data_IF_571765608760
#
_entry.id   IF_571765608760
#
_cell.length_a   1.000
_cell.length_b   1.000
_cell.length_c   1.000
_cell.angle_alpha   90.00
_cell.angle_beta   90.00
_cell.angle_gamma   90.00
#
_symmetry.space_group_name_H-M   'P 1'
#
loop_
_entity.id
_entity.type
_entity.pdbx_description
1 polymer ?
#
# COMPACT_ATOMS: atom_id res chain seq x y z
N UNK A 1 47.68 -9.75 33.71
CA UNK A 1 46.14 -8.96 34.72
C UNK A 1 45.34 -8.38 32.71
N UNK A 2 45.08 -9.10 32.12
CA UNK A 2 44.38 -9.13 31.29
C UNK A 2 43.05 -9.00 30.93
N UNK A 3 42.35 -7.77 31.74
CA UNK A 3 40.83 -7.55 31.88
C UNK A 3 40.01 -7.69 30.99
N UNK A 4 39.58 -8.99 30.69
CA UNK A 4 38.18 -9.50 29.51
C UNK A 4 37.02 -8.52 30.32
N UNK A 5 37.00 -7.26 29.57
CA UNK A 5 36.14 -6.52 29.13
C UNK A 5 34.84 -7.43 28.18
N UNK A 6 34.25 -8.07 29.43
CA UNK A 6 32.69 -8.41 28.60
C UNK A 6 32.13 -6.84 27.91
N UNK A 7 32.10 -6.94 26.76
CA UNK A 7 30.97 -6.27 26.05
C UNK A 7 29.92 -6.53 26.38
N UNK A 8 29.11 -5.95 27.58
CA UNK A 8 27.72 -6.07 27.47
C UNK A 8 26.84 -6.12 25.99
N UNK A 9 26.66 -7.14 25.30
CA UNK A 9 25.54 -6.79 24.12
C UNK A 9 24.38 -6.04 24.51
N UNK A 10 24.57 -5.01 24.46
CA UNK A 10 23.01 -3.88 25.27
C UNK A 10 21.76 -4.41 24.14
N UNK A 11 21.26 -5.21 24.51
CA UNK A 11 19.74 -5.69 24.05
C UNK A 11 18.76 -4.49 23.42
N UNK A 12 18.10 -4.73 22.75
CA UNK A 12 16.90 -3.86 22.19
C UNK A 12 15.93 -3.60 23.43
N UNK A 13 15.72 -2.04 23.36
CA UNK A 13 14.39 -1.34 24.19
C UNK A 13 13.40 -1.27 23.10
N UNK A 14 12.01 -1.70 23.16
CA UNK A 14 10.97 -1.52 23.33
C UNK A 14 10.26 -0.57 23.99
N UNK A 15 9.23 0.44 23.22
CA UNK A 15 8.45 1.13 23.48
C UNK A 15 7.44 1.23 22.46
N UNK A 16 5.34 1.41 22.74
CA UNK A 16 4.90 1.02 22.18
C UNK A 16 3.78 2.76 22.76
N UNK A 17 3.34 2.93 21.71
CA UNK A 17 2.45 4.09 21.34
C UNK A 17 1.08 4.01 21.00
N UNK A 18 -0.12 4.80 20.21
CA UNK A 18 -0.88 4.56 19.63
C UNK A 18 -1.05 6.35 19.19
N UNK A 19 -1.90 7.08 18.05
CA UNK A 19 -2.36 7.80 17.89
C UNK A 19 -3.13 7.83 17.09
N UNK A 20 -4.32 8.55 17.07
CA UNK A 20 -5.74 8.80 16.43
C UNK A 20 -5.55 9.65 15.46
N UNK A 21 -5.50 9.30 13.81
CA UNK A 21 -5.31 10.41 12.95
C UNK A 21 -6.58 10.75 12.40
N UNK A 22 -6.65 12.17 12.03
CA UNK A 22 -7.84 12.42 11.64
C UNK A 22 -7.75 12.89 10.26
N UNK A 23 -9.03 12.46 9.10
CA UNK A 23 -8.85 12.60 7.79
C UNK A 23 -9.30 14.26 7.98
N UNK A 24 -8.78 14.77 6.55
CA UNK A 24 -9.00 16.30 6.28
C UNK A 24 -10.44 16.03 5.59
N UNK A 25 -10.60 15.01 4.79
CA UNK A 25 -12.55 14.71 4.40
C UNK A 25 -12.48 13.28 5.09
N UNK A 26 -13.54 13.14 4.67
CA UNK A 26 -13.95 11.75 5.26
C UNK A 26 -13.21 10.78 3.74
N UNK A 27 -12.62 9.59 4.49
CA UNK A 27 -12.21 8.61 3.04
C UNK A 27 -13.49 7.70 2.77
N UNK A 28 -13.79 7.79 2.11
CA UNK A 28 -14.89 6.92 1.13
C UNK A 28 -14.23 5.59 0.56
N UNK A 29 -14.94 4.51 1.26
CA UNK A 29 -14.12 2.84 0.86
C UNK A 29 -15.06 2.19 0.79
N UNK A 30 -15.48 0.68 -0.53
CA UNK A 30 -16.49 0.18 -0.48
C UNK A 30 -16.79 -0.65 0.69
N UNK A 31 -15.95 -0.18 2.06
CA UNK A 31 -16.57 -0.77 3.23
C UNK A 31 -17.23 0.29 4.66
N UNK A 32 -17.00 1.50 3.75
CA UNK A 32 -17.36 2.50 5.16
C UNK A 32 -16.72 3.85 4.72
N UNK A 33 -16.78 4.56 5.55
CA UNK A 33 -16.80 5.71 5.39
C UNK A 33 -15.41 6.26 6.47
N UNK A 34 -13.98 6.32 6.43
CA UNK A 34 -13.80 6.74 8.22
C UNK A 34 -13.54 7.80 7.88
N UNK A 35 -13.20 8.77 8.94
CA UNK A 35 -13.11 9.88 10.02
C UNK A 35 -11.68 9.74 10.24
N UNK A 36 -11.53 8.98 11.12
CA UNK A 36 -10.72 8.94 12.05
C UNK A 36 -9.60 7.13 11.74
N UNK A 37 -8.40 7.35 11.65
CA UNK A 37 -7.29 5.77 11.94
C UNK A 37 -6.67 5.88 13.17
N UNK A 38 -6.83 4.86 13.78
CA UNK A 38 -5.94 4.72 15.24
C UNK A 38 -5.03 3.80 14.49
N UNK A 39 -3.81 4.27 14.43
CA UNK A 39 -2.29 4.21 14.18
C UNK A 39 -1.38 3.45 15.61
N UNK A 40 -1.05 2.51 15.28
CA UNK A 40 0.33 2.01 16.57
C UNK A 40 1.17 2.62 16.26
N UNK A 41 2.63 2.56 16.77
CA UNK A 41 4.23 2.88 16.85
C UNK A 41 4.68 1.93 17.80
N UNK A 42 5.72 1.53 17.06
CA UNK A 42 6.92 0.50 17.76
C UNK A 42 7.71 1.77 17.58
N UNK A 43 8.58 1.91 18.46
CA UNK A 43 10.36 2.22 19.08
C UNK A 43 11.10 1.33 19.21
N UNK A 44 11.91 0.44 18.83
CA UNK A 44 13.18 0.45 19.10
C UNK A 44 14.28 1.02 19.20
N UNK A 45 14.82 1.14 20.59
CA UNK A 45 16.39 1.92 20.90
C UNK A 45 17.32 0.81 21.22
N UNK A 46 18.51 0.95 20.36
CA UNK A 46 19.71 0.04 21.01
C UNK A 46 21.03 1.45 20.78
N UNK A 47 21.61 1.65 21.70
CA UNK A 47 23.11 2.17 21.78
C UNK A 47 22.57 3.81 21.96
N UNK A 48 21.54 4.04 21.88
CA UNK A 48 21.37 5.85 21.69
C UNK A 48 20.43 5.76 20.46
N UNK A 49 20.25 4.85 19.80
CA UNK A 49 20.02 5.16 18.62
C UNK A 49 18.35 4.63 18.43
N UNK A 50 17.63 5.12 18.25
CA UNK A 50 15.85 4.90 17.87
C UNK A 50 15.52 4.43 15.95
N UNK A 51 15.20 3.74 16.31
CA UNK A 51 14.12 2.99 14.81
C UNK A 51 12.52 3.14 15.12
N UNK A 52 11.87 3.96 14.34
CA UNK A 52 10.09 3.85 14.88
C UNK A 52 9.78 2.94 13.20
N UNK A 53 8.84 2.25 13.68
CA UNK A 53 7.75 1.57 12.79
C UNK A 53 6.28 1.63 12.97
N UNK A 54 5.09 1.90 12.19
CA UNK A 54 4.08 2.15 12.56
C UNK A 54 3.62 0.67 11.95
N UNK A 55 2.32 0.32 13.06
CA UNK A 55 1.42 -0.86 12.99
C UNK A 55 0.06 -0.20 12.73
N UNK A 56 0.12 0.04 11.40
CA UNK A 56 -1.42 0.05 10.76
C UNK A 56 -2.37 -1.02 10.27
N UNK A 57 -3.23 -1.03 11.35
CA UNK A 57 -4.51 -1.75 10.96
C UNK A 57 -6.04 -1.53 10.49
N UNK A 58 -6.42 -1.87 9.47
CA UNK A 58 -8.10 -1.11 9.20
C UNK A 58 -8.76 -2.24 9.80
N UNK A 59 -9.78 -2.07 10.30
CA UNK A 59 -10.79 -2.70 11.10
C UNK A 59 -11.63 -3.73 10.12
N UNK A 60 -11.56 -3.19 9.08
CA UNK A 60 -12.53 -4.11 7.97
C UNK A 60 -11.94 -4.01 6.77
N UNK A 61 -10.66 -4.49 7.21
CA UNK A 61 -9.47 -4.79 5.78
C UNK A 61 -8.65 -5.75 6.19
N UNK A 62 -7.93 -5.25 7.16
CA UNK A 62 -6.75 -6.03 7.79
C UNK A 62 -6.90 -7.98 7.72
N UNK A 63 -6.46 -8.48 7.34
CA UNK A 63 -6.55 -10.00 7.86
C UNK A 63 -6.32 -10.04 9.46
N UNK A 64 -5.16 -8.69 9.76
CA UNK A 64 -5.04 -9.24 11.78
C UNK A 64 -5.81 -8.13 12.30
N UNK A 65 -6.87 -7.93 11.83
CA UNK A 65 -7.99 -6.74 12.43
C UNK A 65 -8.44 -7.87 13.43
N UNK A 66 -8.45 -7.30 15.12
CA UNK A 66 -8.53 -7.70 16.30
C UNK A 66 -9.16 -6.57 17.32
N UNK A 67 -9.85 -6.99 18.40
CA UNK A 67 -10.22 -6.05 19.30
C UNK A 67 -8.86 -5.31 19.85
N UNK A 68 -8.88 -4.00 20.05
CA UNK A 68 -7.70 -3.32 20.72
C UNK A 68 -6.71 -4.00 21.89
N UNK A 69 -7.48 -4.25 22.88
CA UNK A 69 -7.24 -4.88 23.85
C UNK A 69 -6.02 -6.25 23.38
N UNK A 70 -6.62 -7.12 22.26
CA UNK A 70 -6.21 -8.44 21.79
C UNK A 70 -5.34 -7.78 21.24
N UNK A 71 -4.78 -7.17 20.05
CA UNK A 71 -3.93 -6.69 19.42
C UNK A 71 -3.05 -5.81 19.98
N UNK A 72 -3.05 -5.02 20.70
CA UNK A 72 -2.16 -4.51 21.93
C UNK A 72 -1.13 -5.15 22.76
N UNK A 73 -2.25 -5.95 23.10
CA UNK A 73 -1.30 -7.80 24.32
C UNK A 73 -0.34 -8.01 22.64
N UNK A 74 -0.59 -8.72 21.78
CA UNK A 74 0.23 -9.50 21.06
C UNK A 74 1.29 -8.55 20.02
N UNK A 75 1.02 -7.12 20.24
CA UNK A 75 2.20 -5.98 19.67
C UNK A 75 3.26 -5.85 20.39
N UNK A 76 2.50 -6.08 22.05
CA UNK A 76 3.74 -6.45 23.44
C UNK A 76 4.25 -7.54 23.42
N UNK A 77 3.56 -8.61 22.89
CA UNK A 77 4.59 -10.22 22.82
C UNK A 77 5.60 -10.08 21.68
N UNK A 78 5.22 -9.79 20.55
CA UNK A 78 6.11 -9.37 19.46
C UNK A 78 7.70 -8.14 20.00
N UNK A 79 7.33 -7.24 20.70
CA UNK A 79 8.09 -6.38 21.22
C UNK A 79 9.06 -6.78 22.33
N UNK A 80 8.43 -7.62 23.71
CA UNK A 80 9.46 -8.61 24.43
C UNK A 80 10.18 -10.07 23.82
N UNK A 81 10.05 -10.60 22.70
CA UNK A 81 10.73 -11.56 21.20
C UNK A 81 11.66 -10.59 20.95
N UNK A 82 11.45 -9.06 20.46
CA UNK A 82 12.87 -8.26 19.86
C UNK A 82 13.56 -8.31 20.99
N UNK A 83 13.42 -7.68 22.10
CA UNK A 83 13.98 -7.71 23.70
C UNK A 83 14.89 -8.63 23.84
N UNK A 84 14.65 -9.87 23.53
CA UNK A 84 15.20 -10.98 24.38
C UNK A 84 15.95 -11.93 22.90
N UNK A 85 15.75 -11.39 21.47
CA UNK A 85 16.74 -11.59 20.92
C UNK A 85 17.10 -11.30 19.79
N UNK A 86 17.32 -9.73 19.54
CA UNK A 86 17.12 -8.94 19.44
C UNK A 86 17.34 -8.82 17.52
N UNK A 87 15.94 -9.28 17.28
CA UNK A 87 15.36 -9.51 16.09
C UNK A 87 13.85 -9.69 15.48
N UNK A 88 13.51 -10.05 14.57
CA UNK A 88 12.35 -9.79 14.45
C UNK A 88 11.50 -11.58 14.05
N UNK A 89 10.49 -11.82 15.14
CA UNK A 89 9.71 -12.95 14.89
C UNK A 89 8.92 -13.56 13.24
N UNK A 90 9.38 -13.29 12.25
CA UNK A 90 8.87 -13.53 11.11
C UNK A 90 7.98 -14.73 11.04
N UNK A 91 8.31 -16.00 11.72
CA UNK A 91 6.95 -17.32 11.46
C UNK A 91 6.37 -16.52 12.24
N UNK A 92 6.61 -16.46 13.47
CA UNK A 92 4.69 -15.95 14.38
C UNK A 92 4.17 -15.02 14.11
N UNK A 93 4.90 -13.65 13.23
CA UNK A 93 4.44 -12.89 13.17
C UNK A 93 3.59 -12.66 11.25
N UNK A 94 4.01 -14.07 10.40
CA UNK A 94 3.49 -14.34 9.00
C UNK A 94 2.00 -13.89 9.14
N UNK A 95 1.02 -14.65 10.17
CA UNK A 95 -0.16 -13.92 10.21
C UNK A 95 -0.99 -12.59 10.22
N UNK A 96 0.20 -11.53 10.85
CA UNK A 96 -0.21 -10.18 11.37
C UNK A 96 0.76 -9.15 10.82
N UNK A 97 0.57 -8.99 9.32
CA UNK A 97 1.11 -8.18 8.31
C UNK A 97 1.35 -6.53 8.67
N UNK A 98 0.18 -6.15 9.84
CA UNK A 98 0.28 -4.73 10.22
C UNK A 98 1.58 -4.89 11.43
N UNK A 99 1.76 -5.34 11.98
CA UNK A 99 2.93 -5.56 12.87
C UNK A 99 4.38 -5.72 12.35
N UNK A 100 4.47 -6.81 11.85
CA UNK A 100 5.32 -7.67 10.96
C UNK A 100 5.96 -6.43 10.42
N UNK A 101 4.98 -5.32 9.56
CA UNK A 101 5.65 -4.23 8.66
C UNK A 101 6.04 -2.86 9.46
N UNK A 102 5.29 -2.67 10.93
CA UNK A 102 5.71 -2.38 11.88
C UNK A 102 7.53 -2.58 12.85
N UNK A 103 7.29 -3.90 12.78
CA UNK A 103 9.14 -4.10 13.31
C UNK A 103 9.79 -3.82 12.04
N UNK A 104 9.78 -4.58 10.95
CA UNK A 104 10.51 -3.97 9.64
C UNK A 104 11.03 -2.96 9.35
N UNK A 105 9.91 -1.92 9.63
CA UNK A 105 10.43 -0.61 9.72
C UNK A 105 11.01 0.01 10.61
N UNK A 106 11.05 -0.04 11.53
CA UNK A 106 11.72 0.11 13.00
C UNK A 106 12.90 -0.04 13.02
N UNK A 107 13.44 -1.99 12.60
CA UNK A 107 14.56 -2.02 12.28
C UNK A 107 15.28 -1.65 11.01
N UNK A 108 14.70 -0.95 9.74
CA UNK A 108 15.31 -0.61 8.64
C UNK A 108 15.90 0.88 8.99
N UNK A 109 15.01 1.31 10.10
CA UNK A 109 15.54 2.52 10.67
C UNK A 109 16.74 2.77 11.59
N UNK A 110 16.64 1.68 12.29
CA UNK A 110 17.19 0.98 13.52
C UNK A 110 19.39 1.15 13.07
N UNK A 111 18.97 0.18 11.58
CA UNK A 111 20.53 -0.11 10.78
C UNK A 111 20.52 1.22 10.04
N UNK A 112 19.63 1.72 9.70
CA UNK A 112 19.88 3.41 8.72
C UNK A 112 20.47 4.23 10.13
N UNK A 113 20.71 3.73 11.42
CA UNK A 113 21.11 4.40 12.25
C UNK A 113 20.24 6.03 12.97
N UNK A 114 19.14 5.82 12.54
CA UNK A 114 17.40 6.54 13.37
C UNK A 114 17.63 7.71 12.00
N UNK A 115 18.14 7.22 10.86
CA UNK A 115 18.27 8.01 9.70
C UNK A 115 16.51 7.65 9.12
N UNK A 116 15.81 8.58 8.62
CA UNK A 116 14.61 8.64 7.97
C UNK A 116 14.80 8.13 6.42
N UNK A 117 16.05 8.33 6.25
CA UNK A 117 16.60 7.58 5.09
C UNK A 117 16.84 5.86 4.81
N UNK A 118 16.37 5.56 4.59
CA UNK A 118 15.85 3.87 4.97
C UNK A 118 16.67 3.31 3.46
N UNK A 119 16.89 3.91 2.71
CA UNK A 119 18.15 3.27 1.69
C UNK A 119 19.00 3.73 1.20
N UNK A 120 20.20 3.60 0.42
CA UNK A 120 21.23 4.20 -0.68
C UNK A 120 20.37 4.59 -2.50
N UNK A 121 19.20 4.43 -2.30
CA UNK A 121 18.65 4.59 -3.53
C UNK A 121 18.57 6.05 -4.24
N UNK A 122 18.87 6.70 -5.02
CA UNK A 122 18.38 7.78 -5.85
C UNK A 122 17.06 9.03 -5.62
N UNK A 123 16.03 7.74 -4.64
CA UNK A 123 14.90 8.68 -4.23
C UNK A 123 15.48 9.01 -2.87
N UNK A 124 15.84 8.09 -2.06
CA UNK A 124 16.96 8.60 -0.71
C UNK A 124 17.37 9.83 -0.58
N UNK A 125 18.34 10.00 -1.88
CA UNK A 125 18.84 10.90 -2.00
C UNK A 125 18.55 12.35 -2.43
N UNK A 126 17.09 12.09 -2.68
CA UNK A 126 16.49 13.41 -3.31
C UNK A 126 16.78 13.69 -4.27
N UNK A 127 17.09 12.89 -5.38
CA UNK A 127 17.60 13.06 -6.75
C UNK A 127 16.42 12.66 -7.88
N UNK A 128 15.88 11.70 -7.22
CA UNK A 128 14.49 11.28 -8.18
C UNK A 128 13.62 11.01 -7.32
N UNK A 129 12.37 11.72 -7.80
CA UNK A 129 11.05 11.34 -7.54
C UNK A 129 10.26 10.42 -8.16
N UNK A 130 9.32 9.64 -7.26
CA UNK A 130 8.67 8.33 -7.77
C UNK A 130 7.02 8.79 -8.37
N UNK A 131 7.69 8.37 -9.42
CA UNK A 131 6.02 8.81 -10.03
C UNK A 131 4.59 8.16 -9.42
N UNK A 132 3.71 8.96 -8.96
CA UNK A 132 2.35 8.10 -7.84
C UNK A 132 1.01 8.79 -9.19
N UNK A 133 0.16 7.76 -8.88
CA UNK A 133 -1.15 7.89 -9.66
C UNK A 133 -2.30 8.71 -8.42
N UNK A 134 -2.39 10.40 -9.33
CA UNK A 134 -4.06 10.77 -8.76
C UNK A 134 -4.97 9.95 -8.28
N UNK A 135 -5.64 9.47 -6.83
CA UNK A 135 -6.83 8.98 -6.30
C UNK A 135 -7.48 9.98 -6.46
N UNK A 136 -9.15 9.49 -7.28
CA UNK A 136 -9.99 9.69 -7.00
C UNK A 136 -10.79 8.89 -6.12
N UNK A 137 -11.72 9.60 -4.91
CA UNK A 137 -12.18 8.83 -3.96
C UNK A 137 -13.82 8.42 -4.17
N UNK A 138 -14.40 7.45 -4.02
CA UNK A 138 -15.71 7.05 -4.11
C UNK A 138 -16.24 8.82 -3.52
N UNK A 139 -17.86 8.91 -4.27
CA UNK A 139 -18.60 9.78 -3.32
C UNK A 139 -19.94 10.20 -4.39
N UNK A 140 -20.16 11.63 -4.62
CA UNK A 140 -20.97 11.77 -5.05
C UNK A 140 -19.85 11.55 -6.84
N UNK A 141 -21.47 11.72 -7.75
CA UNK A 141 -20.80 12.48 -9.43
C UNK A 141 -19.80 13.44 -9.10
N UNK A 142 -20.85 14.50 -8.77
CA UNK A 142 -20.44 15.97 -8.48
C UNK A 142 -19.04 15.81 -8.09
N UNK A 143 -18.50 15.67 -6.44
CA UNK A 143 -17.52 15.33 -5.92
C UNK A 143 -16.58 14.31 -6.73
N UNK A 144 -16.56 13.66 -6.98
CA UNK A 144 -15.94 12.27 -8.21
C UNK A 144 -15.20 13.08 -9.20
N UNK A 145 -16.24 14.25 -9.67
CA UNK A 145 -15.67 14.61 -10.87
C UNK A 145 -14.75 16.36 -10.85
N UNK A 146 -15.25 17.02 -9.25
CA UNK A 146 -14.37 18.25 -8.77
C UNK A 146 -12.98 17.52 -8.78
N UNK A 147 -12.84 16.07 -7.96
CA UNK A 147 -11.73 15.71 -7.61
C UNK A 147 -10.76 15.37 -8.95
N UNK A 148 -11.44 14.60 -9.43
CA UNK A 148 -10.85 14.31 -11.42
C UNK A 148 -9.75 15.54 -12.01
N UNK A 149 -11.08 16.77 -12.12
CA UNK A 149 -10.60 18.04 -12.17
C UNK A 149 -8.92 18.62 -11.84
N UNK A 150 -9.31 18.52 -10.22
CA UNK A 150 -8.26 18.79 -9.60
C UNK A 150 -7.02 17.73 -9.41
N UNK A 151 -7.05 16.90 -10.32
CA UNK A 151 -5.97 15.61 -10.54
C UNK A 151 -5.10 16.29 -12.10
N UNK A 152 -6.47 16.42 -12.29
CA UNK A 152 -5.73 16.69 -13.93
C UNK A 152 -5.05 17.92 -13.84
N UNK A 153 -5.37 19.05 -13.31
CA UNK A 153 -4.87 20.69 -13.58
C UNK A 153 -3.96 20.56 -12.73
N UNK A 154 -3.39 19.09 -11.69
CA UNK A 154 -2.16 19.20 -10.92
C UNK A 154 -1.48 18.76 -11.62
N UNK A 155 -1.62 17.84 -12.91
CA UNK A 155 -0.37 17.76 -13.89
C UNK A 155 -0.43 16.02 -13.73
N UNK A 156 -1.14 15.16 -13.03
CA UNK A 156 -1.11 13.92 -13.23
C UNK A 156 -1.46 13.18 -13.75
N UNK A 157 -0.23 12.12 -14.71
CA UNK A 157 -0.14 11.53 -15.98
C UNK A 157 -0.89 10.34 -15.59
N UNK A 158 -0.92 9.94 -14.41
CA UNK A 158 -1.90 8.55 -13.99
C UNK A 158 -2.67 8.94 -13.38
N UNK A 159 -4.03 8.65 -13.24
CA UNK A 159 -5.25 8.87 -12.51
C UNK A 159 -5.57 7.13 -12.45
N UNK A 160 -6.23 7.13 -11.14
CA UNK A 160 -6.73 6.29 -10.74
C UNK A 160 -8.32 6.60 -10.11
N UNK A 161 -9.28 6.06 -10.51
CA UNK A 161 -11.24 6.07 -10.21
C UNK A 161 -11.20 5.38 -9.83
N UNK A 162 -11.95 5.45 -8.54
CA UNK A 162 -12.79 4.40 -7.99
C UNK A 162 -13.97 4.17 -8.14
N UNK A 163 -14.63 3.09 -8.61
CA UNK A 163 -15.85 2.51 -8.91
C UNK A 163 -16.62 1.52 -8.60
N UNK A 164 -18.13 1.28 -8.84
CA UNK A 164 -18.58 0.39 -8.37
C UNK A 164 -19.22 0.68 -7.20
N UNK A 165 -19.67 2.30 -6.90
CA UNK A 165 -20.41 2.57 -5.70
C UNK A 165 -21.32 3.58 -6.12
N UNK A 166 -21.47 4.09 -7.67
CA UNK A 166 -23.03 5.31 -7.64
C UNK A 166 -23.19 3.80 -9.15
N UNK A 167 -24.37 4.45 -9.60
CA UNK A 167 -24.44 4.42 -11.03
C UNK A 167 -23.51 4.21 -12.30
N UNK A 168 -23.71 3.28 -13.43
CA UNK A 168 -22.18 2.31 -13.53
C UNK A 168 -22.38 3.03 -15.17
N UNK A 169 -23.60 3.64 -15.60
CA UNK A 169 -23.30 4.99 -16.48
C UNK A 169 -22.79 6.21 -15.72
N UNK A 170 -22.93 6.51 -14.90
CA UNK A 170 -22.55 7.86 -14.55
C UNK A 170 -21.04 7.63 -14.32
N UNK A 171 -20.45 6.84 -13.29
CA UNK A 171 -19.11 5.68 -13.69
C UNK A 171 -18.58 6.25 -15.15
N UNK A 172 -18.93 5.72 -16.15
CA UNK A 172 -18.86 5.82 -17.81
C UNK A 172 -18.70 7.37 -17.99
N UNK A 173 -19.00 8.02 -17.64
CA UNK A 173 -19.33 9.68 -17.66
C UNK A 173 -18.32 10.28 -17.39
N UNK A 174 -17.87 9.86 -15.74
CA UNK A 174 -16.11 10.32 -15.76
C UNK A 174 -15.30 9.54 -16.48
N UNK A 175 -15.02 8.44 -16.62
CA UNK A 175 -14.79 7.98 -17.46
C UNK A 175 -14.18 8.47 -19.22
N UNK A 176 -15.40 8.65 -19.67
CA UNK A 176 -15.74 9.54 -21.16
C UNK A 176 -15.17 10.52 -21.15
N UNK A 177 -15.17 11.22 -20.22
CA UNK A 177 -14.71 12.80 -19.75
C UNK A 177 -13.20 12.97 -19.57
N UNK A 178 -12.63 11.90 -19.36
CA UNK A 178 -10.78 11.98 -19.25
C UNK A 178 -10.83 11.74 -20.93
N UNK A 179 -11.35 10.96 -21.36
CA UNK A 179 -11.12 10.45 -22.55
C UNK A 179 -11.81 11.14 -24.41
N UNK A 180 -12.43 11.83 -23.59
CA UNK A 180 -12.46 13.08 -24.47
C UNK A 180 -11.80 14.41 -24.44
N UNK A 181 -11.02 14.45 -23.08
CA UNK A 181 -9.71 15.70 -23.45
C UNK A 181 -8.15 15.27 -23.82
N UNK A 182 -8.21 13.56 -23.47
CA UNK A 182 -6.67 13.15 -23.10
C UNK A 182 -6.81 11.89 -23.74
N UNK A 183 -5.77 11.61 -24.55
CA UNK A 183 -5.45 10.32 -24.78
C UNK A 183 -4.49 9.18 -24.02
N UNK A 184 -4.70 7.73 -24.21
CA UNK A 184 -4.13 7.21 -22.93
C UNK A 184 -2.91 7.53 -23.09
N UNK A 185 -2.02 8.30 -24.23
CA UNK A 185 -0.21 8.43 -23.78
C UNK A 185 -0.19 9.37 -23.28
N UNK A 186 -1.48 10.30 -23.12
CA UNK A 186 -1.26 11.69 -21.93
C UNK A 186 -1.37 11.28 -20.51
N UNK A 187 -2.51 10.44 -20.36
CA UNK A 187 -2.99 9.73 -18.99
C UNK A 187 -3.49 8.11 -19.14
N UNK A 188 -2.33 7.90 -18.38
CA UNK A 188 -2.53 6.20 -17.59
C UNK A 188 -4.02 6.57 -17.42
N UNK A 189 -5.23 6.20 -17.80
CA UNK A 189 -6.34 5.83 -16.53
C UNK A 189 -6.53 4.38 -15.88
N UNK A 190 -6.61 4.32 -14.76
CA UNK A 190 -6.91 2.77 -13.59
C UNK A 190 -8.06 3.27 -13.36
N UNK A 191 -8.88 2.46 -12.89
CA UNK A 191 -9.98 2.05 -12.35
C UNK A 191 -9.98 1.18 -11.31
N UNK A 192 -10.49 0.91 -10.15
CA UNK A 192 -10.62 0.27 -9.30
C UNK A 192 -11.99 0.14 -8.86
N UNK A 193 -12.47 -1.26 -8.22
CA UNK A 193 -14.17 -1.71 -8.48
C UNK A 193 -13.92 -1.66 -6.55
N UNK A 194 -13.02 -2.54 -6.43
CA UNK A 194 -12.96 -2.88 -4.80
C UNK A 194 -13.80 -4.28 -4.30
N UNK A 195 -14.12 -4.74 -5.25
CA UNK A 195 -15.10 -5.84 -5.79
C UNK A 195 -16.44 -5.63 -5.42
N UNK A 196 -16.98 -4.48 -6.43
CA UNK A 196 -17.89 -3.67 -6.45
C UNK A 196 -18.98 -4.28 -7.73
N UNK A 197 -18.36 -5.04 -8.45
CA UNK A 197 -19.10 -6.21 -9.75
C UNK A 197 -19.46 -7.41 -9.00
N UNK A 198 -20.37 -8.12 -9.64
CA UNK A 198 -21.25 -9.22 -9.59
C UNK A 198 -20.16 -10.35 -10.27
N UNK A 199 -20.22 -11.36 -10.25
CA UNK A 199 -19.42 -12.31 -11.33
C UNK A 199 -20.65 -12.30 -12.78
N UNK A 200 -21.98 -11.97 -12.41
CA UNK A 200 -22.60 -12.07 -13.37
C UNK A 200 -22.76 -10.87 -14.52
N UNK A 201 -22.44 -9.87 -13.78
CA UNK A 201 -22.36 -8.32 -14.71
C UNK A 201 -21.05 -7.95 -14.83
N UNK A 202 -19.73 -8.30 -14.36
CA UNK A 202 -18.37 -7.92 -14.40
C UNK A 202 -17.80 -8.21 -15.67
N UNK A 203 -18.33 -9.36 -16.53
CA UNK A 203 -17.82 -9.30 -17.99
C UNK A 203 -18.63 -8.19 -19.06
N UNK A 204 -19.78 -7.85 -18.61
CA UNK A 204 -20.20 -7.23 -19.51
C UNK A 204 -19.92 -5.31 -19.11
N UNK A 205 -19.22 -5.16 -18.01
CA UNK A 205 -18.72 -4.00 -17.60
C UNK A 205 -17.69 -3.86 -17.89
N UNK A 206 -16.82 -4.75 -17.73
CA UNK A 206 -15.71 -4.74 -17.99
C UNK A 206 -15.43 -4.76 -20.07
N UNK A 207 -16.33 -5.23 -20.63
CA UNK A 207 -16.42 -4.84 -22.03
C UNK A 207 -16.47 -3.59 -22.08
N UNK A 208 -17.62 -2.71 -21.51
CA UNK A 208 -17.76 -1.83 -21.85
C UNK A 208 -16.64 -0.58 -21.06
N UNK A 209 -16.27 -0.86 -19.85
CA UNK A 209 -14.54 -0.12 -19.82
C UNK A 209 -13.46 -0.36 -20.71
N UNK A 210 -13.45 -1.10 -21.36
CA UNK A 210 -12.25 -2.00 -22.23
C UNK A 210 -12.40 -0.89 -23.61
N UNK A 211 -13.70 -0.06 -23.62
CA UNK A 211 -13.89 0.78 -24.90
C UNK A 211 -12.81 1.79 -24.56
N UNK A 212 -12.14 2.51 -23.22
CA UNK A 212 -11.99 3.88 -23.24
C UNK A 212 -10.31 2.98 -22.92
N UNK A 213 -9.70 2.75 -23.82
CA UNK A 213 -8.37 2.53 -23.20
C UNK A 213 -7.54 2.83 -21.80
N UNK A 214 -8.38 1.93 -20.67
CA UNK A 214 -8.09 1.65 -19.35
C UNK A 214 -6.96 0.95 -19.38
N UNK A 215 -5.91 1.11 -18.84
CA UNK A 215 -4.49 0.21 -18.27
C UNK A 215 -5.48 -0.81 -17.52
N UNK A 216 -6.04 -0.96 -16.60
CA UNK A 216 -6.05 -1.54 -15.83
C UNK A 216 -7.39 -1.49 -14.69
N UNK A 217 -7.97 -2.69 -14.16
CA UNK A 217 -9.12 -2.33 -13.57
C UNK A 217 -8.65 -3.44 -12.50
N UNK A 218 -8.67 -2.92 -11.22
CA UNK A 218 -8.14 -3.59 -10.00
C UNK A 218 -9.67 -4.00 -9.06
N UNK A 219 -9.48 -5.20 -8.47
CA UNK A 219 -10.53 -6.23 -7.93
C UNK A 219 -11.67 -6.00 -8.59
N UNK A 220 -12.17 -6.29 -9.38
CA UNK A 220 -13.67 -5.81 -10.52
C UNK A 220 -14.57 -6.72 -9.49
N UNK A 221 -14.26 -8.02 -8.64
CA UNK A 221 -15.50 -8.70 -7.92
C UNK A 221 -14.81 -8.84 -6.87
N UNK A 222 -15.61 -9.53 -5.30
CA UNK A 222 -14.99 -9.89 -3.84
C UNK A 222 -14.21 -10.88 -4.28
N UNK A 223 -13.44 -10.84 -3.04
CA UNK A 223 -12.37 -11.98 -3.00
C UNK A 223 -12.96 -13.22 -2.73
N UNK A 224 -12.47 -13.87 -2.74
CA UNK A 224 -12.58 -15.84 -2.43
C UNK A 224 -13.56 -16.32 -3.21
N UNK A 225 -13.59 -15.94 -4.75
CA UNK A 225 -14.27 -16.38 -5.74
C UNK A 225 -12.99 -16.81 -7.11
N UNK A 226 -12.09 -16.92 -6.75
CA UNK A 226 -11.37 -17.70 -7.75
C UNK A 226 -11.61 -18.55 -9.00
N UNK A 227 -12.35 -18.64 -8.91
CA UNK A 227 -13.00 -19.31 -10.64
C UNK A 227 -13.56 -18.58 -11.19
N UNK A 228 -14.20 -17.70 -10.88
CA UNK A 228 -15.18 -16.50 -11.39
C UNK A 228 -13.68 -15.45 -11.89
N UNK A 229 -12.82 -15.13 -10.95
CA UNK A 229 -12.14 -14.52 -11.11
C UNK A 229 -11.04 -14.89 -11.90
N UNK A 230 -10.32 -16.11 -11.86
CA UNK A 230 -9.72 -16.62 -12.93
C UNK A 230 -10.78 -16.80 -14.56
N UNK A 231 -11.58 -16.98 -14.41
CA UNK A 231 -12.91 -16.74 -15.86
C UNK A 231 -12.42 -15.05 -16.36
N UNK A 232 -12.75 -14.80 -15.53
CA UNK A 232 -12.45 -13.06 -16.22
C UNK A 232 -11.11 -12.55 -16.35
N UNK A 233 -9.84 -13.19 -15.71
CA UNK A 233 -8.64 -12.19 -16.01
C UNK A 233 -8.12 -13.31 -17.57
N UNK A 234 -9.12 -14.60 -17.97
CA UNK A 234 -8.99 -15.29 -18.89
C UNK A 234 -9.45 -14.57 -19.99
N UNK A 235 -10.80 -14.17 -19.59
CA UNK A 235 -11.79 -13.23 -20.90
C UNK A 235 -11.75 -11.73 -20.99
N UNK A 236 -11.74 -11.51 -20.16
CA UNK A 236 -11.45 -9.81 -19.93
C UNK A 236 -10.55 -8.97 -21.10
N UNK A 237 -11.53 -8.27 -21.97
CA UNK A 237 -10.44 -7.19 -23.01
C UNK A 237 -9.76 -6.37 -21.86
N UNK A 238 -10.15 -6.01 -20.85
CA UNK A 238 -9.36 -4.85 -19.58
C UNK A 238 -8.33 -6.13 -19.08
N UNK A 239 -7.13 -5.64 -18.28
CA UNK A 239 -6.20 -6.20 -17.92
C UNK A 239 -6.64 -6.34 -16.26
N UNK A 240 -6.41 -7.20 -15.22
CA UNK A 240 -7.40 -6.95 -14.00
C UNK A 240 -5.83 -7.15 -12.97
N UNK A 241 -5.91 -6.50 -12.13
CA UNK A 241 -5.00 -6.25 -10.92
C UNK A 241 -5.70 -7.11 -9.76
N UNK A 242 -5.22 -7.49 -9.31
CA UNK A 242 -5.53 -8.05 -7.45
C UNK A 242 -5.14 -7.28 -6.29
N UNK A 243 -6.09 -7.01 -5.56
CA UNK A 243 -5.90 -6.31 -4.23
C UNK A 243 -6.19 -6.97 -3.35
N UNK A 244 -6.99 -7.14 -2.72
CA UNK A 244 -8.33 -7.71 -1.61
C UNK A 244 -8.25 -9.08 -1.62
N UNK A 245 -7.69 -9.65 -2.98
CA UNK A 245 -7.71 -11.24 -3.27
C UNK A 245 -6.23 -11.67 -2.65
N UNK A 246 -5.44 -10.98 -2.22
CA UNK A 246 -4.32 -11.36 -1.88
C UNK A 246 -4.35 -10.95 -0.08
N UNK A 247 -5.37 -10.04 0.51
CA UNK A 247 -5.21 -9.91 2.14
C UNK A 247 -5.45 -11.75 3.01
N UNK A 248 -4.23 -11.70 3.62
CA UNK A 248 -4.81 -12.95 4.32
C UNK A 248 -3.65 -13.76 3.82
N UNK A 249 -3.73 -13.97 2.12
CA UNK A 249 -2.61 -15.11 1.62
C UNK A 249 -0.80 -14.78 2.15
N UNK A 250 -0.60 -15.13 3.59
CA UNK A 250 0.31 -15.02 4.10
C UNK A 250 1.29 -16.21 3.43
N UNK A 251 1.22 -17.44 3.42
CA UNK A 251 1.99 -18.55 3.20
C UNK A 251 2.36 -18.39 1.33
N UNK A 252 3.82 -19.07 1.50
CA UNK A 252 4.60 -18.79 0.27
C UNK A 252 3.92 -19.48 -1.22
N UNK A 253 3.52 -20.83 -0.30
CA UNK A 253 2.98 -21.99 -1.37
C UNK A 253 1.22 -21.16 -1.51
N UNK A 254 0.46 -20.86 -0.42
CA UNK A 254 -0.74 -20.21 -0.95
C UNK A 254 -0.83 -19.47 -2.08
N UNK A 255 0.29 -17.88 -1.82
CA UNK A 255 0.75 -17.36 -2.84
C UNK A 255 0.92 -17.80 -4.71
N UNK A 256 1.66 -18.63 -4.53
CA UNK A 256 2.23 -18.98 -5.34
C UNK A 256 0.65 -19.88 -6.38
N UNK A 257 -0.15 -20.97 -5.56
CA UNK A 257 -1.22 -21.39 -6.18
C UNK A 257 -2.36 -20.30 -6.08
N UNK A 258 -2.18 -19.40 -5.71
CA UNK A 258 -3.35 -18.40 -6.13
C UNK A 258 -2.95 -17.66 -7.41
N UNK A 259 -2.09 -17.33 -7.35
CA UNK A 259 -1.60 -16.94 -9.28
C UNK A 259 -1.47 -18.05 -10.12
N UNK A 260 -1.24 -19.02 -9.88
CA UNK A 260 -1.21 -20.33 -10.61
C UNK A 260 -2.79 -20.38 -11.29
N UNK A 261 -3.52 -19.94 -10.27
CA UNK A 261 -5.03 -20.65 -10.43
C UNK A 261 -5.48 -19.15 -11.11
N UNK A 262 -5.48 -17.92 -10.86
CA UNK A 262 -6.19 -16.83 -11.08
C UNK A 262 -5.41 -16.35 -12.17
N UNK A 263 -4.08 -16.25 -12.60
CA UNK A 263 -3.25 -15.62 -13.37
C UNK A 263 -3.87 -14.13 -14.05
N UNK A 264 -3.76 -12.95 -12.74
CA UNK A 264 -3.85 -11.82 -12.66
C UNK A 264 -2.91 -11.19 -13.81
N UNK A 265 -3.49 -9.81 -14.67
CA UNK A 265 -2.17 -8.81 -15.47
C UNK A 265 -1.13 -8.48 -14.09
N UNK A 266 -2.13 -8.14 -12.99
CA UNK A 266 -0.97 -7.29 -11.76
C UNK A 266 -1.79 -7.73 -11.18
N UNK A 267 -0.47 -7.48 -9.42
CA UNK A 267 -0.55 -7.44 -8.14
C UNK A 267 -0.82 -6.23 -7.34
N UNK A 268 -1.15 -5.73 -6.52
CA UNK A 268 -1.37 -4.81 -6.38
C UNK A 268 -1.02 -5.17 -4.01
N UNK A 269 0.09 -4.61 -4.26
CA UNK A 269 0.81 -4.60 -2.63
C UNK A 269 0.61 -3.24 -1.68
N UNK A 270 0.38 -3.87 -0.49
CA UNK A 270 0.06 -3.28 0.28
C UNK A 270 0.88 -3.34 1.73
N UNK A 271 2.15 -2.88 2.19
CA UNK A 271 3.26 -4.07 3.28
C UNK A 271 2.09 -4.33 4.41
N UNK A 272 1.25 -3.40 5.05
CA UNK A 272 0.88 -3.13 6.24
C UNK A 272 -0.42 -4.47 6.35
N UNK A 273 -0.84 -4.76 4.72
CA UNK A 273 -1.78 -5.77 4.53
C UNK A 273 -1.37 -7.29 3.81
N UNK A 274 -0.07 -7.54 3.44
CA UNK A 274 0.24 -8.25 2.23
C UNK A 274 1.68 -9.14 2.72
N UNK A 275 1.65 -8.90 4.24
CA UNK A 275 2.51 -9.67 4.65
C UNK A 275 3.91 -8.74 5.15
N UNK A 276 3.89 -7.90 4.88
CA UNK A 276 5.24 -6.56 5.53
C UNK A 276 6.16 -6.96 4.53
N UNK A 277 7.55 -6.26 4.66
CA UNK A 277 7.90 -5.98 3.49
C UNK A 277 8.14 -7.63 2.55
N UNK A 278 8.72 -8.05 3.80
CA UNK A 278 9.23 -9.49 3.17
C UNK A 278 8.34 -10.18 2.55
N UNK A 279 6.59 -9.98 2.82
CA UNK A 279 5.54 -10.64 2.20
C UNK A 279 5.26 -10.29 1.12
N UNK A 280 5.70 -8.88 0.89
CA UNK A 280 5.27 -8.14 -0.58
C UNK A 280 6.55 -8.31 -1.39
N UNK A 281 7.73 -8.82 -1.24
CA UNK A 281 9.14 -9.26 -1.77
C UNK A 281 8.96 -10.71 -2.70
N UNK A 282 8.19 -11.56 -1.44
CA UNK A 282 7.64 -12.91 -1.72
C UNK A 282 6.52 -12.84 -3.21
N UNK A 283 5.44 -11.85 -3.26
CA UNK A 283 4.62 -11.95 -4.01
C UNK A 283 5.46 -11.18 -5.78
N UNK A 284 6.25 -10.21 -5.09
CA UNK A 284 7.25 -9.56 -6.03
C UNK A 284 7.97 -10.68 -7.10
N UNK A 285 7.92 -11.18 -6.13
CA UNK A 285 9.24 -12.26 -7.25
C UNK A 285 8.05 -13.66 -7.74
N UNK A 286 7.65 -13.80 -7.25
CA UNK A 286 6.28 -15.14 -7.49
C UNK A 286 5.54 -14.85 -8.94
N UNK A 287 4.90 -13.11 -8.85
CA UNK A 287 4.56 -12.85 -9.75
C UNK A 287 5.46 -12.30 -11.19
N UNK A 288 6.75 -12.06 -11.17
CA UNK A 288 7.35 -11.61 -11.64
C UNK A 288 7.96 -12.88 -12.43
N UNK A 289 7.83 -14.17 -11.81
CA UNK A 289 8.10 -15.62 -12.52
C UNK A 289 7.40 -15.63 -13.59
N UNK A 290 5.76 -15.36 -13.34
CA UNK A 290 4.64 -15.77 -13.91
C UNK A 290 4.43 -14.58 -15.40
N UNK A 291 5.36 -13.55 -14.93
CA UNK A 291 5.27 -12.81 -16.25
C UNK A 291 3.81 -11.76 -15.74
N UNK A 292 3.33 -11.66 -14.41
CA UNK A 292 2.50 -11.09 -13.80
C UNK A 292 3.35 -9.49 -13.28
N UNK A 293 2.93 -8.46 -13.48
CA UNK A 293 3.14 -6.90 -13.40
C UNK A 293 2.54 -6.92 -11.67
N UNK A 294 3.40 -5.97 -11.20
CA UNK A 294 3.35 -5.10 -9.55
C UNK A 294 3.01 -4.01 -9.60
N UNK A 295 2.45 -3.46 -8.34
CA UNK A 295 2.73 -1.86 -8.17
C UNK A 295 2.64 -1.93 -6.47
N UNK A 296 3.35 -0.79 -5.74
CA UNK A 296 3.09 -0.69 -4.34
C UNK A 296 1.73 0.54 -4.17
N UNK A 297 1.41 0.54 -3.03
CA UNK A 297 0.63 1.22 -2.42
C UNK A 297 0.51 1.52 -0.75
N UNK A 298 0.19 2.46 -0.33
CA UNK A 298 -0.31 2.29 1.11
C UNK A 298 -1.84 1.98 1.06
N UNK A 299 -2.01 1.65 2.46
CA UNK A 299 -3.03 1.05 2.90
C UNK A 299 -2.95 2.51 3.92
N UNK A 300 -3.32 3.79 3.90
CA UNK A 300 -3.99 4.74 4.78
C UNK A 300 -2.99 4.70 6.17
N UNK A 301 -1.62 4.35 5.87
CA UNK A 301 -0.68 4.54 6.56
C UNK A 301 -0.56 6.60 7.36
N UNK A 302 -0.01 6.39 8.65
CA UNK A 302 0.39 7.63 8.35
C UNK A 302 2.35 8.02 7.44
N UNK A 303 2.77 9.24 7.70
CA UNK A 303 3.92 9.56 7.00
C UNK A 303 5.02 8.66 7.52
N UNK A 304 4.73 8.01 8.11
CA UNK A 304 5.79 7.28 9.01
C UNK A 304 5.99 5.76 8.19
N UNK A 305 4.72 5.15 7.83
CA UNK A 305 4.29 4.43 7.16
C UNK A 305 4.75 4.54 5.39
N UNK A 306 4.15 5.54 5.11
CA UNK A 306 4.45 5.84 4.09
C UNK A 306 5.59 6.25 3.59
N UNK A 307 6.37 6.64 4.31
CA UNK A 307 8.04 7.09 3.89
C UNK A 307 8.65 5.40 3.93
N UNK A 308 8.49 4.50 4.86
CA UNK A 308 9.01 3.20 4.11
C UNK A 308 8.52 2.25 3.01
N UNK A 309 7.14 3.10 2.82
CA UNK A 309 6.70 2.16 1.36
C UNK A 309 7.56 2.99 0.48
N UNK A 310 7.58 3.98 0.49
CA UNK A 310 8.14 5.13 -0.57
C UNK A 310 9.67 4.18 -0.67
N UNK A 311 9.99 3.98 0.25
CA UNK A 311 11.72 3.32 0.21
C UNK A 311 11.98 2.02 0.12
N UNK A 312 11.02 1.46 0.53
CA UNK A 312 10.76 -0.20 -0.47
C UNK A 312 10.71 -0.31 -1.89
N UNK A 313 9.56 0.55 -2.40
CA UNK A 313 8.99 0.79 -3.78
C UNK A 313 10.12 1.01 -4.44
N UNK A 314 11.19 2.18 -3.97
CA UNK A 314 12.31 2.70 -4.78
C UNK A 314 13.54 1.56 -4.89
N UNK A 315 13.92 0.70 -3.72
CA UNK A 315 14.80 -0.45 -3.54
C UNK A 315 13.98 -1.82 -4.71
N UNK A 316 12.98 -1.62 -4.54
CA UNK A 316 12.39 -3.09 -5.66
C UNK A 316 12.22 -2.80 -7.13
N UNK A 317 11.74 -1.48 -7.25
CA UNK A 317 11.23 -1.30 -8.40
C UNK A 317 13.58 -0.75 -9.25
N UNK A 318 13.95 -0.27 -8.44
CA UNK A 318 14.84 0.32 -9.35
C UNK A 318 15.72 1.78 -8.97
N UNK A 319 16.36 2.23 -9.39
CA UNK A 319 17.15 3.43 -9.54
C UNK A 319 16.13 4.55 -9.82
N UNK A 320 15.53 4.20 -11.04
CA UNK A 320 14.36 5.20 -11.74
C UNK A 320 12.96 4.29 -12.31
N UNK A 321 11.79 4.05 -11.16
CA UNK A 321 10.68 3.77 -10.77
C UNK A 321 9.87 3.93 -12.17
N UNK A 322 9.44 3.14 -12.69
CA UNK A 322 9.05 3.60 -14.19
C UNK A 322 7.09 3.62 -14.14
N UNK A 323 6.44 2.34 -13.30
CA UNK A 323 5.34 2.60 -12.89
C UNK A 323 4.74 3.37 -11.91
N UNK A 324 3.92 4.07 -12.42
CA UNK A 324 2.98 4.90 -11.29
C UNK A 324 2.83 4.29 -10.11
N UNK A 325 2.81 4.26 -8.83
CA UNK A 325 2.62 3.73 -7.49
C UNK A 325 1.68 4.82 -7.16
N UNK A 326 0.89 3.60 -5.92
CA UNK A 326 -0.24 4.21 -5.10
C UNK A 326 0.57 4.80 -3.83
N UNK A 327 1.18 5.73 -3.97
CA UNK A 327 1.74 6.97 -2.52
C UNK A 327 1.53 7.86 -2.35
N UNK A 328 0.06 8.28 -3.30
CA UNK A 328 -0.30 9.80 -2.72
C UNK A 328 -0.81 10.07 -1.49
N UNK A 329 -0.84 9.64 -0.71
CA UNK A 329 -2.06 8.96 1.00
C UNK A 329 -1.20 10.16 1.74
N UNK A 330 0.12 10.53 1.80
CA UNK A 330 0.77 11.49 2.66
C UNK A 330 -0.19 12.45 3.17
N UNK A 331 -1.43 12.81 2.43
CA UNK A 331 -2.09 14.75 2.20
C UNK A 331 -2.84 13.97 2.88
N UNK A 332 -3.54 13.44 3.33
CA UNK A 332 -4.94 12.60 4.06
C UNK A 332 -5.27 12.92 5.52
N UNK A 333 -4.24 13.82 6.19
CA UNK A 333 -4.74 13.54 7.71
C UNK A 333 -4.55 15.08 8.03
N UNK A 334 -5.17 15.57 8.77
CA UNK A 334 -4.60 17.10 9.47
C UNK A 334 -3.80 17.11 10.64
N UNK A 335 -3.09 16.13 11.05
CA UNK A 335 -2.50 15.78 12.23
C UNK A 335 -1.26 14.56 11.81
N UNK A 336 -0.91 14.46 10.77
CA UNK A 336 0.06 13.49 10.40
C UNK A 336 1.67 13.99 10.67
N UNK A 337 2.25 12.82 11.34
CA UNK A 337 3.58 12.38 11.59
C UNK A 337 4.30 13.35 10.51
N UNK A 338 4.88 14.70 10.95
CA UNK A 338 5.97 14.68 10.33
C UNK A 338 7.08 14.45 9.32
N UNK A 339 7.74 13.94 8.05
CA UNK A 339 8.38 13.31 7.87
C UNK A 339 9.07 14.11 6.43
N UNK A 340 10.38 13.80 5.64
CA UNK A 340 10.62 14.20 4.39
C UNK A 340 9.94 14.06 3.10
N UNK A 341 9.09 13.91 3.06
CA UNK A 341 8.01 13.64 1.96
C UNK A 341 7.44 14.95 1.28
N UNK A 342 7.68 14.91 -0.13
CA UNK A 342 6.65 16.11 -0.37
C UNK A 342 6.14 15.47 -2.10
N UNK A 343 4.91 15.64 -2.14
CA UNK A 343 4.47 15.87 -3.52
C UNK A 343 4.77 16.82 -4.28
N UNK A 344 5.10 16.53 -5.43
CA UNK A 344 5.72 17.69 -6.67
C UNK A 344 5.58 16.97 -7.94
N UNK A 345 4.10 17.79 -8.43
CA UNK A 345 3.50 17.15 -9.42
C UNK A 345 3.57 16.13 -9.70
N UNK A 346 3.14 14.83 -10.06
CA UNK A 346 2.61 13.71 -9.90
C UNK A 346 4.13 12.73 -9.40
N UNK A 347 4.95 13.36 -8.49
CA UNK A 347 6.04 12.13 -7.97
C UNK A 347 5.88 12.66 -6.31
N UNK A 348 5.73 11.88 -6.04
CA UNK A 348 6.63 11.47 -4.54
C UNK A 348 8.19 11.62 -3.97
N UNK A 349 8.60 12.64 -3.63
CA UNK A 349 9.92 13.00 -3.12
C UNK A 349 10.67 12.95 -2.11
N UNK A 350 11.22 12.95 -1.92
CA UNK A 350 12.00 12.65 -0.22
C UNK A 350 13.26 13.12 -0.07
N UNK A 351 13.02 14.98 0.43
CA UNK A 351 13.90 15.99 0.71
C UNK A 351 14.04 15.91 1.92
N UNK A 352 15.69 15.90 2.05
CA UNK A 352 16.02 16.22 4.04
C UNK A 352 15.72 17.39 4.01
N UNK A 353 15.16 18.39 5.02
CA UNK A 353 15.29 19.68 5.19
C UNK A 353 16.48 19.57 5.54
N UNK A 354 17.27 20.69 4.71
CA UNK A 354 18.39 21.17 4.40
C UNK A 354 18.65 22.11 5.74
#
# INVERSE_FOLDING_TARGET
>A
LCGKNKCVKKMIKTFVSSRLLHFKQPAGTSRGVYTTHLSYYVTLEKNGVRGVGECSVLPDLSCDAMPTDRYEALLRKACQWVEQTDGIPYEMLRPYPSILFGLEMAFAQLDANGSTALSETPFAQGKEGIPINGLVWMGSFEEMYARLEEKLRLGFHCVKLKIGAIDFERELELVRHIRERFTRQQIELRVDANGGFTPDNAMERLTELARYDIHSIEQPIKQHQWNDMARLCRESPLPIALDEELIGVNELEQKARLLDTIRPAYVVLKPSLHGGVMGCREWIRLAKERGIGSWITSALESNVGLNAIAHFCAEEFGPRVAMPQGLGTGMLYTDNVEMPLRIIGDKLWFLKNS
#
